data_IF_430504120712
#
_entry.id   IF_430504120712
#
_cell.length_a   1.000
_cell.length_b   1.000
_cell.length_c   1.000
_cell.angle_alpha   90.00
_cell.angle_beta   90.00
_cell.angle_gamma   90.00
#
_symmetry.space_group_name_H-M   'P 1'
#
loop_
_entity.id
_entity.type
_entity.pdbx_description
1 polymer ?
#
# COMPACT_ATOMS: atom_id res chain seq x y z
N UNK A 1 -24.08 -34.94 0.13
CA UNK A 1 -23.50 -34.22 -0.48
C UNK A 1 -23.67 -33.16 -1.33
N UNK A 2 -23.10 -32.28 -0.59
CA UNK A 2 -23.33 -30.57 -1.32
C UNK A 2 -21.73 -30.41 -1.66
N UNK A 3 -20.91 -30.61 -2.20
CA UNK A 3 -19.57 -29.54 -2.17
C UNK A 3 -19.12 -28.58 -1.74
N UNK A 4 -18.23 -27.82 -0.32
CA UNK A 4 -17.90 -27.05 -0.37
C UNK A 4 -17.19 -26.22 -0.84
N UNK A 5 -17.67 -25.33 -2.13
CA UNK A 5 -16.67 -24.74 -2.72
C UNK A 5 -15.71 -23.64 -2.16
N UNK A 6 -14.10 -24.20 -2.66
CA UNK A 6 -13.19 -24.06 -2.08
C UNK A 6 -13.25 -22.16 -2.00
N UNK A 7 -12.77 -21.49 -0.89
CA UNK A 7 -12.90 -20.01 -0.27
C UNK A 7 -11.31 -20.07 -0.82
N UNK A 8 -11.45 -19.18 -2.08
CA UNK A 8 -10.03 -18.68 -2.95
C UNK A 8 -9.97 -17.19 -1.96
N UNK A 9 -10.17 -16.99 -0.59
CA UNK A 9 -10.00 -16.06 0.59
C UNK A 9 -8.09 -16.07 0.60
N UNK A 10 -7.75 -15.11 0.15
CA UNK A 10 -6.39 -14.48 0.23
C UNK A 10 -5.87 -14.19 2.03
N UNK A 11 -5.88 -15.63 2.75
CA UNK A 11 -5.45 -15.62 3.93
C UNK A 11 -3.92 -15.04 4.00
N UNK A 12 -4.04 -13.89 4.42
CA UNK A 12 -2.15 -13.26 4.14
C UNK A 12 -1.40 -14.46 5.17
N UNK A 13 -0.98 -15.68 4.57
CA UNK A 13 -0.55 -16.28 5.43
C UNK A 13 0.64 -15.93 6.80
N UNK A 14 0.04 -16.20 7.85
CA UNK A 14 0.96 -15.94 9.03
C UNK A 14 2.47 -16.68 8.81
N UNK A 15 3.77 -15.71 8.60
CA UNK A 15 5.04 -16.33 8.25
C UNK A 15 5.19 -17.17 9.53
N UNK A 16 5.35 -18.86 9.61
CA UNK A 16 5.80 -19.74 10.43
C UNK A 16 7.57 -19.01 11.06
N UNK A 17 7.75 -20.16 12.20
CA UNK A 17 8.85 -19.93 12.57
C UNK A 17 9.87 -20.35 11.80
N UNK A 18 9.01 -21.79 11.02
CA UNK A 18 10.27 -22.50 10.07
C UNK A 18 10.49 -21.51 8.82
N UNK A 19 9.40 -20.85 8.31
CA UNK A 19 9.41 -20.10 6.88
C UNK A 19 10.98 -18.95 7.66
N UNK A 20 11.08 -18.42 8.78
CA UNK A 20 11.96 -17.35 8.96
C UNK A 20 13.22 -17.85 8.90
N UNK A 21 13.05 -19.25 9.45
CA UNK A 21 14.75 -20.06 9.02
C UNK A 21 14.52 -20.11 7.95
N UNK A 22 14.04 -20.53 7.13
CA UNK A 22 14.00 -20.45 5.49
C UNK A 22 14.62 -19.79 4.54
N UNK A 23 14.20 -18.53 5.07
CA UNK A 23 14.29 -16.40 4.63
C UNK A 23 15.73 -17.04 5.01
N UNK A 24 16.00 -16.72 6.42
CA UNK A 24 17.13 -16.41 7.08
C UNK A 24 18.87 -17.42 6.76
N UNK A 25 18.54 -18.47 5.72
CA UNK A 25 19.28 -19.75 5.65
C UNK A 25 19.96 -18.89 4.26
N UNK A 26 18.60 -18.65 3.53
CA UNK A 26 18.69 -18.50 2.13
C UNK A 26 19.83 -17.46 1.54
N UNK A 27 20.57 -17.47 1.31
CA UNK A 27 21.03 -16.03 0.42
C UNK A 27 20.16 -15.89 -0.89
N UNK A 28 19.89 -14.60 -0.98
CA UNK A 28 18.93 -14.29 -2.75
C UNK A 28 18.88 -13.51 -3.22
N UNK A 29 19.98 -12.70 -2.18
CA UNK A 29 19.90 -11.17 -2.89
C UNK A 29 20.64 -11.35 -4.36
N UNK A 30 21.53 -11.88 -4.81
CA UNK A 30 21.98 -11.99 -6.12
C UNK A 30 21.12 -12.26 -6.90
N UNK A 31 19.97 -13.24 -6.88
CA UNK A 31 18.79 -13.60 -8.09
C UNK A 31 17.70 -12.34 -7.93
N UNK A 32 17.93 -11.95 -7.18
CA UNK A 32 16.94 -10.33 -7.10
C UNK A 32 17.40 -8.93 -7.70
N UNK A 33 18.81 -9.35 -7.51
CA UNK A 33 19.50 -8.20 -7.47
C UNK A 33 19.25 -6.96 -8.80
N UNK A 34 19.13 -7.69 -10.21
CA UNK A 34 19.20 -7.42 -11.02
C UNK A 34 17.93 -6.10 -11.58
N UNK A 35 16.93 -6.79 -10.66
CA UNK A 35 15.19 -6.40 -10.66
C UNK A 35 15.23 -5.56 -9.93
N UNK A 36 16.05 -5.58 -8.63
CA UNK A 36 16.09 -4.26 -7.40
C UNK A 36 16.62 -2.88 -8.11
N UNK A 37 17.81 -3.29 -8.67
CA UNK A 37 18.33 -2.52 -9.48
C UNK A 37 17.95 -1.55 -10.36
N UNK A 38 16.57 -2.18 -11.05
CA UNK A 38 16.27 -1.41 -12.00
C UNK A 38 14.72 -0.83 -11.16
N UNK A 39 14.39 -1.27 -10.49
CA UNK A 39 13.19 -0.21 -9.26
C UNK A 39 14.22 0.44 -8.83
N UNK A 40 15.44 0.56 -8.35
CA UNK A 40 16.10 1.96 -7.77
C UNK A 40 16.55 3.14 -8.59
N UNK A 41 16.74 2.55 -9.44
CA UNK A 41 17.10 3.43 -10.59
C UNK A 41 15.63 4.41 -11.35
N UNK A 42 14.74 3.60 -11.40
CA UNK A 42 13.05 4.42 -11.08
C UNK A 42 12.61 5.12 -10.19
N UNK A 43 13.10 4.85 -9.30
CA UNK A 43 12.42 5.73 -7.61
C UNK A 43 13.75 7.42 -8.61
N UNK A 44 13.22 8.34 -8.09
CA UNK A 44 13.38 9.63 -7.99
C UNK A 44 14.22 9.66 -6.80
N UNK A 45 15.61 9.86 -6.86
CA UNK A 45 16.47 10.01 -5.74
C UNK A 45 15.61 11.47 -4.87
N UNK A 46 15.17 11.23 -3.97
CA UNK A 46 14.47 12.52 -2.97
C UNK A 46 14.75 13.68 -3.67
N UNK A 47 14.30 14.01 -4.41
CA UNK A 47 13.17 15.78 -4.56
C UNK A 47 11.71 15.37 -4.01
N UNK A 48 11.23 15.79 -3.35
CA UNK A 48 10.12 15.72 -2.35
C UNK A 48 8.56 15.33 -3.41
N UNK A 49 7.70 13.96 -3.13
CA UNK A 49 6.63 13.72 -2.87
C UNK A 49 5.76 14.17 -4.39
N UNK A 50 6.36 13.85 -5.42
CA UNK A 50 5.33 14.15 -7.08
C UNK A 50 3.96 13.18 -7.20
N UNK A 51 3.06 14.36 -6.10
CA UNK A 51 1.48 13.91 -6.00
C UNK A 51 1.15 13.76 -7.58
N UNK A 52 1.34 12.85 -8.95
CA UNK A 52 0.74 13.17 -10.10
C UNK A 52 -0.35 12.49 -10.08
N UNK A 53 -1.20 12.77 -10.79
CA UNK A 53 -2.75 12.78 -10.48
C UNK A 53 -4.00 12.79 -9.19
N UNK A 54 -3.94 14.01 -9.14
CA UNK A 54 -4.98 14.73 -8.91
C UNK A 54 -5.78 15.57 -9.38
N UNK A 55 -5.16 16.13 -10.67
CA UNK A 55 -5.49 17.28 -11.49
C UNK A 55 -6.86 17.42 -11.90
N UNK A 56 -7.45 16.66 -11.87
CA UNK A 56 -8.74 16.92 -12.68
C UNK A 56 -10.17 17.59 -11.54
N UNK A 57 -10.01 17.61 -10.07
CA UNK A 57 -10.74 18.64 -9.29
C UNK A 57 -10.32 19.27 -8.68
N UNK A 58 -9.47 20.21 -8.68
CA UNK A 58 -9.08 21.64 -8.04
C UNK A 58 -9.15 22.81 -9.14
N UNK A 59 -9.22 23.83 -8.74
CA UNK A 59 -9.63 24.37 -7.14
C UNK A 59 -10.35 23.64 -6.40
N UNK A 60 -10.20 23.51 -5.08
CA UNK A 60 -11.72 23.45 -4.57
C UNK A 60 -11.68 24.28 -3.58
N UNK A 61 -13.17 24.81 -3.12
CA UNK A 61 -13.44 25.82 -2.78
C UNK A 61 -14.52 25.15 -1.30
N UNK A 62 -14.06 25.61 0.00
CA UNK A 62 -14.75 24.88 1.47
C UNK A 62 -15.98 25.90 1.16
N UNK A 63 -17.51 24.99 0.90
CA UNK A 63 -18.70 25.98 0.61
C UNK A 63 -18.96 26.34 1.74
N UNK A 64 -18.55 26.33 3.40
CA UNK A 64 -18.89 27.11 4.44
C UNK A 64 -18.42 28.80 4.34
N UNK A 65 -16.96 28.62 4.59
CA UNK A 65 -15.80 29.54 4.79
C UNK A 65 -15.16 30.16 3.28
N UNK A 66 -15.59 29.49 2.50
CA UNK A 66 -15.09 29.99 1.24
C UNK A 66 -13.14 30.26 0.74
N UNK A 67 -12.63 29.05 1.66
CA UNK A 67 -11.18 29.29 1.35
C UNK A 67 -11.19 28.41 -0.09
N UNK A 68 -9.72 28.65 -0.08
CA UNK A 68 -9.73 28.10 -1.84
C UNK A 68 -8.38 26.97 -1.83
N UNK A 69 -8.50 25.89 -1.82
CA UNK A 69 -6.91 24.57 -2.44
C UNK A 69 -7.07 24.84 -3.72
N UNK A 70 -6.00 25.43 -4.31
CA UNK A 70 -5.28 25.17 -5.64
C UNK A 70 -5.16 23.61 -5.77
N UNK A 71 -4.38 23.00 -5.08
CA UNK A 71 -4.20 21.56 -5.17
C UNK A 71 -3.97 20.77 -4.83
N UNK A 72 -4.18 19.58 -4.78
CA UNK A 72 -4.54 18.14 -4.11
C UNK A 72 -3.22 18.35 -2.95
N UNK A 73 -2.04 18.67 -3.10
CA UNK A 73 -1.38 19.00 -1.92
C UNK A 73 -1.59 20.26 -0.93
N UNK A 74 -1.64 21.44 -1.51
CA UNK A 74 -2.34 22.49 -0.87
C UNK A 74 -3.51 21.35 0.46
N UNK A 75 -4.68 20.79 -0.52
CA UNK A 75 -5.74 20.36 0.36
C UNK A 75 -5.30 19.52 1.77
N UNK A 76 -4.60 18.32 1.09
CA UNK A 76 -3.90 17.03 1.88
C UNK A 76 -3.08 18.11 3.41
N UNK A 77 -2.66 19.08 3.03
CA UNK A 77 -1.29 19.27 4.24
C UNK A 77 -2.31 20.27 4.89
N UNK A 78 -3.45 21.53 4.22
CA UNK A 78 -3.93 22.65 5.26
C UNK A 78 -5.27 22.02 5.62
N UNK A 79 -5.37 20.48 5.09
CA UNK A 79 -7.17 20.45 5.86
C UNK A 79 -6.67 19.35 6.88
N UNK A 80 -7.51 19.34 8.16
CA UNK A 80 -7.04 18.38 9.17
C UNK A 80 -8.03 17.03 8.90
N UNK A 81 -7.54 15.86 9.49
CA UNK A 81 -8.05 14.65 9.34
C UNK A 81 -9.12 14.72 10.23
N UNK A 82 -10.39 13.53 9.92
CA UNK A 82 -11.64 13.57 10.96
C UNK A 82 -10.97 12.84 12.41
N UNK A 83 -11.38 13.09 13.46
CA UNK A 83 -10.88 12.49 14.83
C UNK A 83 -11.72 10.96 14.28
N UNK A 84 -12.24 10.54 13.98
CA UNK A 84 -13.23 9.46 14.06
C UNK A 84 -12.02 8.53 12.87
N UNK A 85 -12.19 7.05 12.77
CA UNK A 85 -11.55 6.08 12.51
C UNK A 85 -11.81 6.46 11.06
N UNK A 86 -12.77 6.56 10.77
CA UNK A 86 -13.45 6.47 8.91
C UNK A 86 -13.00 7.38 8.21
N UNK A 87 -11.36 7.70 7.61
CA UNK A 87 -10.41 8.38 7.17
C UNK A 87 -10.80 8.81 5.68
N UNK A 88 -10.69 7.34 4.58
CA UNK A 88 -11.00 7.53 3.50
C UNK A 88 -11.76 6.37 3.21
N UNK A 89 -12.95 6.41 2.30
CA UNK A 89 -13.87 5.55 2.08
C UNK A 89 -13.62 5.23 0.70
N UNK A 90 -13.40 3.70 0.37
CA UNK A 90 -13.55 3.33 -0.67
C UNK A 90 -14.42 2.36 -1.44
N UNK A 91 -15.69 3.25 -2.97
CA UNK A 91 -16.60 2.91 -3.45
C UNK A 91 -16.21 2.11 -4.52
N UNK A 92 -16.91 1.06 -5.16
CA UNK A 92 -17.01 0.53 -6.86
C UNK A 92 -17.92 1.05 -7.28
N UNK A 93 -17.81 1.88 -8.36
CA UNK A 93 -18.88 3.05 -8.99
C UNK A 93 -18.65 3.18 -10.37
N UNK A 94 -19.87 1.63 -11.24
CA UNK A 94 -19.39 2.06 -12.49
C UNK A 94 -18.35 1.11 -13.20
N UNK A 95 -17.76 0.30 -12.23
CA UNK A 95 -16.75 -0.65 -12.71
C UNK A 95 -15.10 0.19 -12.40
N UNK A 96 -14.78 1.37 -11.38
CA UNK A 96 -14.23 2.12 -11.54
C UNK A 96 -14.05 2.39 -9.91
N UNK A 97 -13.05 2.38 -9.02
CA UNK A 97 -12.80 2.07 -7.70
C UNK A 97 -13.01 3.49 -7.74
N UNK A 98 -13.40 4.77 -6.48
CA UNK A 98 -13.49 6.05 -5.95
C UNK A 98 -13.34 5.77 -4.91
N UNK A 99 -12.35 6.75 -4.29
CA UNK A 99 -11.86 6.81 -3.17
C UNK A 99 -12.36 8.29 -2.84
N UNK A 100 -13.26 8.44 -1.86
CA UNK A 100 -13.68 9.51 -0.73
C UNK A 100 -12.92 9.74 0.05
N UNK A 101 -11.90 11.04 0.25
CA UNK A 101 -10.93 11.12 1.51
C UNK A 101 -11.76 12.59 2.23
N UNK A 102 -12.10 12.20 3.37
CA UNK A 102 -12.89 13.40 4.30
C UNK A 102 -11.98 13.79 5.08
N UNK A 103 -12.03 15.08 5.12
CA UNK A 103 -10.82 16.06 5.53
C UNK A 103 -11.92 17.35 6.14
N UNK A 104 -11.52 17.73 7.02
CA UNK A 104 -12.24 19.14 7.87
C UNK A 104 -11.21 20.36 7.58
N UNK A 105 -12.01 21.37 7.48
CA UNK A 105 -11.47 22.86 6.78
C UNK A 105 -10.75 23.38 8.32
N UNK A 106 -9.52 24.07 8.23
CA UNK A 106 -9.21 24.59 9.34
C UNK A 106 -9.76 25.32 10.09
N UNK A 107 -9.59 25.50 11.64
CA UNK A 107 -10.24 26.01 12.53
C UNK A 107 -10.15 27.82 11.68
N UNK A 108 -11.31 28.44 11.85
CA UNK A 108 -12.25 28.37 13.05
C UNK A 108 -13.49 27.63 12.04
N UNK A 109 -13.51 27.24 10.99
CA UNK A 109 -14.71 26.75 9.85
C UNK A 109 -14.97 25.34 10.34
N UNK A 110 -14.40 24.33 10.54
CA UNK A 110 -14.22 22.71 10.95
C UNK A 110 -15.16 22.00 10.04
N UNK A 111 -15.44 22.43 8.59
CA UNK A 111 -16.32 22.17 8.09
C UNK A 111 -15.95 20.65 7.31
N UNK A 112 -16.61 19.67 7.04
CA UNK A 112 -16.01 18.58 6.45
C UNK A 112 -16.27 18.75 4.57
N UNK A 113 -14.58 18.61 4.29
CA UNK A 113 -15.14 18.45 2.61
C UNK A 113 -14.42 16.95 2.14
N UNK A 114 -15.24 17.05 1.27
CA UNK A 114 -14.72 15.26 0.44
C UNK A 114 -13.88 15.72 -0.76
N UNK A 115 -12.45 14.93 -0.83
CA UNK A 115 -12.09 15.20 -2.13
C UNK A 115 -12.42 13.29 -2.56
N UNK A 116 -13.02 13.28 -3.82
CA UNK A 116 -12.91 12.54 -4.48
C UNK A 116 -11.74 12.08 -5.70
N UNK A 117 -11.38 10.73 -5.41
CA UNK A 117 -10.55 10.39 -6.96
C UNK A 117 -10.82 9.28 -6.95
N UNK A 118 -9.85 9.18 -8.27
CA UNK A 118 -10.44 8.13 -9.12
C UNK A 118 -8.67 7.39 -9.46
N UNK A 119 -9.01 5.99 -9.42
CA UNK A 119 -8.05 5.18 -9.69
C UNK A 119 -6.71 5.13 -8.97
N UNK A 120 -6.09 4.58 -8.01
CA UNK A 120 -4.89 4.50 -7.05
C UNK A 120 -3.76 4.23 -7.99
N UNK A 121 -4.24 3.82 -9.05
CA UNK A 121 -3.51 2.99 -10.26
C UNK A 121 -2.47 4.29 -10.81
N UNK A 122 -1.36 3.88 -10.44
CA UNK A 122 -0.21 5.33 -11.33
C UNK A 122 -0.18 4.93 -12.90
N UNK A 123 -0.79 5.06 -13.45
CA UNK A 123 -0.92 4.70 -14.89
C UNK A 123 -0.53 5.11 -16.10
N UNK A 124 0.69 6.31 -15.51
CA UNK A 124 1.74 6.98 -15.97
C UNK A 124 3.09 5.82 -16.23
N UNK A 125 3.65 6.22 -17.57
CA UNK A 125 4.89 4.89 -18.07
C UNK A 125 5.72 4.60 -16.99
N UNK A 126 6.20 5.62 -15.55
CA UNK A 126 6.42 4.90 -14.45
C UNK A 126 6.00 3.66 -13.12
N UNK A 127 4.64 4.07 -13.53
CA UNK A 127 3.59 3.28 -12.04
C UNK A 127 3.37 2.21 -13.14
N UNK A 128 3.09 2.36 -14.14
CA UNK A 128 3.62 0.81 -14.98
C UNK A 128 4.55 -0.06 -14.97
N UNK A 129 5.68 1.11 -15.23
CA UNK A 129 6.79 0.30 -15.28
C UNK A 129 7.82 -0.66 -13.78
N UNK A 130 6.97 0.62 -12.78
CA UNK A 130 7.11 -0.09 -11.46
C UNK A 130 6.30 -1.29 -11.04
N UNK A 131 4.83 -1.41 -11.41
CA UNK A 131 3.73 -2.56 -11.63
C UNK A 131 4.36 -3.90 -12.29
N UNK A 132 5.25 -3.52 -13.25
CA UNK A 132 5.86 -4.46 -13.94
C UNK A 132 7.38 -5.25 -13.07
N UNK A 133 7.92 -4.77 -12.65
CA UNK A 133 9.31 -4.97 -11.92
C UNK A 133 8.65 -5.79 -10.60
N UNK A 134 7.41 -5.46 -10.17
CA UNK A 134 6.50 -6.09 -8.88
C UNK A 134 6.60 -7.33 -9.67
N UNK A 135 5.70 -7.37 -10.92
CA UNK A 135 5.51 -9.15 -10.82
C UNK A 135 6.86 -9.94 -11.28
N UNK A 136 7.98 -9.43 -11.86
CA UNK A 136 9.67 -9.91 -12.25
C UNK A 136 10.09 -10.19 -10.92
N UNK A 137 9.96 -9.16 -9.95
CA UNK A 137 10.43 -9.89 -8.70
C UNK A 137 9.78 -10.79 -8.09
N UNK A 138 8.53 -10.58 -7.65
CA UNK A 138 7.61 -11.08 -7.36
C UNK A 138 7.83 -13.03 -7.36
N UNK A 139 7.80 -13.04 -9.07
CA UNK A 139 8.00 -14.03 -9.77
C UNK A 139 9.21 -14.74 -9.18
N UNK A 140 10.24 -13.85 -9.25
CA UNK A 140 11.72 -14.56 -8.83
C UNK A 140 11.49 -15.07 -7.32
N UNK A 141 10.91 -14.35 -6.45
CA UNK A 141 10.97 -14.34 -5.01
C UNK A 141 10.12 -15.81 -4.89
N UNK A 142 9.29 -16.29 -5.75
CA UNK A 142 8.51 -17.47 -5.65
C UNK A 142 9.20 -18.69 -6.34
N UNK A 143 10.17 -18.19 -7.48
CA UNK A 143 10.82 -19.36 -8.09
C UNK A 143 12.33 -19.66 -6.47
N UNK A 144 12.67 -18.81 -6.10
CA UNK A 144 13.97 -18.71 -5.20
C UNK A 144 13.32 -19.31 -3.72
N UNK A 145 12.17 -19.07 -3.39
CA UNK A 145 11.25 -19.50 -1.82
C UNK A 145 10.27 -20.06 -2.54
N UNK A 146 10.26 -20.94 -3.22
CA UNK A 146 9.69 -22.10 -3.51
C UNK A 146 8.81 -23.08 -2.53
N UNK A 147 9.29 -23.24 -1.71
CA UNK A 147 9.01 -23.64 -0.32
C UNK A 147 8.23 -22.87 0.92
N UNK A 148 7.89 -21.30 0.21
CA UNK A 148 7.45 -20.66 1.37
C UNK A 148 5.67 -20.36 0.63
N UNK A 149 4.81 -20.02 1.43
CA UNK A 149 3.48 -19.75 0.88
C UNK A 149 3.55 -18.63 -0.47
N UNK A 150 2.82 -18.45 -0.95
CA UNK A 150 2.75 -17.19 -1.68
C UNK A 150 2.00 -15.79 -1.31
N UNK A 151 1.51 -15.71 0.39
CA UNK A 151 1.53 -14.66 1.04
C UNK A 151 2.71 -14.21 1.35
N UNK A 152 3.29 -15.31 1.92
CA UNK A 152 4.84 -14.69 2.23
C UNK A 152 5.81 -14.59 1.84
N UNK A 153 5.65 -14.66 0.28
CA UNK A 153 6.77 -14.38 -0.79
C UNK A 153 6.22 -13.16 -1.59
N UNK A 154 5.00 -12.79 -1.45
CA UNK A 154 4.39 -11.71 -1.99
C UNK A 154 4.42 -10.47 -0.90
N UNK A 155 4.49 -10.76 0.57
CA UNK A 155 4.99 -10.04 1.77
C UNK A 155 6.00 -9.27 1.52
N UNK A 156 6.93 -10.01 1.34
CA UNK A 156 8.84 -10.27 1.25
C UNK A 156 8.70 -9.07 0.01
N UNK A 157 7.85 -9.69 -0.99
CA UNK A 157 7.98 -8.39 -2.40
C UNK A 157 7.75 -7.06 -2.01
N UNK A 158 6.27 -7.10 -1.69
CA UNK A 158 5.81 -5.89 -0.66
C UNK A 158 7.05 -5.03 -0.18
N UNK A 159 7.51 -5.53 1.27
CA UNK A 159 8.80 -5.04 1.68
C UNK A 159 9.85 -4.45 0.72
N UNK A 160 10.29 -5.26 0.25
CA UNK A 160 11.49 -4.64 -0.65
C UNK A 160 10.83 -3.63 -1.46
N UNK A 161 10.14 -3.37 -2.10
CA UNK A 161 9.38 -2.33 -2.98
C UNK A 161 9.32 -1.50 -2.14
N UNK A 162 8.35 -1.35 -0.72
CA UNK A 162 8.54 -0.18 -0.02
C UNK A 162 9.62 0.25 0.07
N UNK A 163 10.40 -0.51 1.28
CA UNK A 163 11.63 -0.18 1.37
C UNK A 163 12.73 0.98 -0.09
N UNK A 164 12.90 0.57 -1.47
CA UNK A 164 13.19 1.06 -2.56
C UNK A 164 12.55 2.23 -2.93
N UNK A 165 11.24 1.88 -3.33
CA UNK A 165 10.71 2.51 -4.16
C UNK A 165 9.98 3.92 -3.39
N UNK A 166 9.96 3.77 -1.67
CA UNK A 166 9.29 4.79 -1.19
C UNK A 166 10.19 5.18 0.01
N UNK A 167 11.35 4.61 0.77
CA UNK A 167 11.76 5.02 1.67
C UNK A 167 13.52 5.59 1.25
N UNK A 168 13.85 4.83 -0.13
CA UNK A 168 15.13 5.87 -0.62
C UNK A 168 16.25 5.04 -0.23
N UNK A 169 15.49 3.48 0.19
CA UNK A 169 16.81 2.73 0.23
C UNK A 169 17.54 1.92 -0.82
N UNK A 170 18.72 1.58 -0.82
CA UNK A 170 19.70 1.07 -2.10
C UNK A 170 19.06 -0.55 -2.02
N UNK A 171 19.28 -1.23 -3.24
CA UNK A 171 18.19 -2.67 -3.15
C UNK A 171 19.43 -3.47 -1.87
N UNK A 172 20.45 -3.44 -1.34
CA UNK A 172 21.21 -4.16 -0.78
C UNK A 172 20.65 -3.79 1.25
N UNK A 173 20.65 -2.80 1.06
CA UNK A 173 20.04 -1.90 2.53
C UNK A 173 18.74 -2.18 2.60
N UNK A 174 18.01 -2.23 2.16
CA UNK A 174 16.57 -2.87 2.17
C UNK A 174 16.53 -4.40 1.72
N UNK A 175 17.32 -5.11 1.73
CA UNK A 175 17.88 -6.52 1.60
C UNK A 175 17.80 -7.33 3.11
N UNK A 176 19.36 -5.93 3.82
CA UNK A 176 19.35 -6.54 5.08
C UNK A 176 18.89 -5.91 5.68
N UNK A 177 18.26 -4.64 5.97
CA UNK A 177 16.98 -4.31 6.85
C UNK A 177 15.72 -5.35 6.61
N UNK A 178 15.46 -5.80 5.56
CA UNK A 178 14.39 -7.06 5.50
C UNK A 178 14.60 -8.51 6.19
N UNK A 179 16.36 -8.61 6.14
CA UNK A 179 16.31 -9.61 7.20
C UNK A 179 16.83 -9.66 8.48
N UNK A 180 17.06 -8.88 8.88
CA UNK A 180 17.11 -7.88 10.25
C UNK A 180 15.54 -8.22 10.91
N UNK A 181 14.63 -7.22 10.43
CA UNK A 181 13.36 -7.47 10.72
C UNK A 181 12.65 -9.03 10.71
N UNK A 182 13.10 -9.84 10.00
CA UNK A 182 12.67 -10.99 9.86
C UNK A 182 13.05 -11.59 11.42
N UNK A 183 14.45 -11.51 11.11
CA UNK A 183 14.71 -12.13 12.60
C UNK A 183 14.38 -11.47 13.91
N UNK A 184 14.32 -10.04 13.90
CA UNK A 184 13.82 -9.36 15.19
C UNK A 184 12.15 -9.63 15.23
N UNK A 185 11.51 -10.24 14.20
CA UNK A 185 9.99 -10.32 14.15
C UNK A 185 9.64 -9.27 14.40
N UNK A 186 10.03 -7.84 13.51
CA UNK A 186 9.07 -6.54 13.16
C UNK A 186 8.87 -6.66 12.08
N UNK A 187 9.19 -7.75 11.21
CA UNK A 187 8.15 -7.66 9.48
C UNK A 187 6.92 -7.73 9.67
N UNK A 188 5.95 -6.74 8.77
CA UNK A 188 4.47 -6.59 8.52
C UNK A 188 3.88 -6.94 9.98
N UNK A 189 4.36 -6.47 11.00
CA UNK A 189 3.00 -6.67 12.02
C UNK A 189 3.19 -7.66 12.56
N UNK A 190 4.58 -8.18 13.06
CA UNK A 190 4.38 -9.61 14.27
C UNK A 190 4.66 -8.69 15.92
N UNK A 191 4.28 -7.42 15.94
CA UNK A 191 3.71 -7.12 17.10
C UNK A 191 2.43 -8.10 17.95
N UNK A 192 2.51 -8.46 18.75
CA UNK A 192 0.97 -9.27 19.59
C UNK A 192 0.14 -8.84 19.41
N UNK A 193 -0.37 -7.82 18.45
CA UNK A 193 -1.43 -6.80 18.36
C UNK A 193 -2.56 -7.44 17.82
N UNK A 194 -3.56 -7.93 18.39
CA UNK A 194 -4.45 -8.15 18.03
C UNK A 194 -5.06 -8.70 17.00
N UNK A 195 -6.46 -9.40 16.41
CA UNK A 195 -6.87 -9.78 15.23
C UNK A 195 -7.79 -8.50 14.92
N UNK A 196 -7.86 -7.87 13.74
CA UNK A 196 -8.56 -6.75 13.17
C UNK A 196 -9.94 -7.96 12.81
N UNK A 197 -10.99 -7.01 13.83
CA UNK A 197 -11.93 -7.82 13.55
C UNK A 197 -12.88 -6.98 12.59
N UNK A 198 -13.13 -7.95 11.44
CA UNK A 198 -13.83 -7.99 10.56
C UNK A 198 -15.46 -8.05 10.88
N UNK A 199 -16.08 -7.08 11.31
CA UNK A 199 -17.13 -7.40 11.24
C UNK A 199 -17.97 -7.13 9.85
N UNK A 200 -18.83 -8.46 9.47
CA UNK A 200 -19.80 -8.57 8.68
C UNK A 200 -21.37 -7.34 9.29
N UNK A 201 -21.17 -6.46 8.18
CA UNK A 201 -22.73 -5.81 8.04
C UNK A 201 -23.26 -6.60 7.59
N UNK A 202 -23.92 -7.05 8.66
CA UNK A 202 -25.46 -7.60 7.89
C UNK A 202 -26.29 -6.57 6.88
N UNK A 203 -26.32 -7.32 5.61
CA UNK A 203 -27.34 -6.45 5.18
C UNK A 203 -28.81 -5.91 5.14
N UNK A 204 -29.40 -6.54 6.59
CA UNK A 204 -30.49 -5.97 7.12
C UNK A 204 -31.08 -4.70 7.13
N UNK A 205 -30.04 -4.05 7.60
CA UNK A 205 -29.75 -2.49 7.99
C UNK A 205 -29.66 -0.95 7.01
N UNK A 206 -29.68 -1.53 5.86
CA UNK A 206 -29.96 -0.39 4.77
C UNK A 206 -31.55 -0.48 4.19
N UNK A 207 -32.32 -0.28 4.93
CA UNK A 207 -33.57 0.26 5.34
C UNK A 207 -33.74 1.64 5.59
#
# INVERSE_FOLDING_TARGET
MVSSEKNDGWAYGLITKQDIKDILKKDFYEDLAPSLKQLWELTPQQDGHSGEHVEARFPKKCTKCGHIYHSPTEFMSETNVLDTEERDICYQIAGRTRIFRYRNCPPPCNSTLVVVTEERRDTSKLGLERRRLFGVVHRQMNETLANLSPGVTHSLTLYLFRAIAFEGLSPMEAYVLMKRDIETKRFLGFEDEAPVLVENVDDSKAG
#
